data_IF_716505944349
#
_entry.id   IF_716505944349
#
_cell.length_a   1.000
_cell.length_b   1.000
_cell.length_c   1.000
_cell.angle_alpha   90.00
_cell.angle_beta   90.00
_cell.angle_gamma   90.00
#
_symmetry.space_group_name_H-M   'P 1'
#
loop_
_entity.id
_entity.type
_entity.pdbx_description
1 polymer ?
#
# COMPACT_ATOMS: atom_id res chain seq x y z
N UNK A 1 -14.13 -18.50 -15.09
CA UNK A 1 -13.01 -19.21 -14.05
C UNK A 1 -11.41 -18.67 -14.12
N UNK A 2 -11.03 -18.75 -15.24
CA UNK A 2 -9.20 -18.05 -15.24
C UNK A 2 -9.07 -16.36 -14.53
N UNK A 3 -10.07 -15.86 -14.30
CA UNK A 3 -9.89 -14.35 -13.81
C UNK A 3 -10.25 -14.45 -12.32
N UNK A 4 -11.07 -15.04 -12.03
CA UNK A 4 -10.96 -15.38 -10.41
C UNK A 4 -9.45 -16.46 -9.85
N UNK A 5 -8.77 -17.02 -10.50
CA UNK A 5 -7.89 -17.63 -10.25
C UNK A 5 -6.76 -16.22 -10.31
N UNK A 6 -7.01 -15.60 -11.09
CA UNK A 6 -5.65 -14.43 -11.13
C UNK A 6 -5.96 -13.32 -10.22
N UNK A 7 -7.06 -12.99 -9.88
CA UNK A 7 -7.23 -12.04 -8.66
C UNK A 7 -6.97 -13.26 -7.25
N UNK A 8 -7.11 -14.27 -6.93
CA UNK A 8 -6.90 -15.27 -5.91
C UNK A 8 -5.16 -14.72 -5.78
N UNK A 9 -4.44 -15.29 -7.04
CA UNK A 9 -3.21 -15.14 -6.89
C UNK A 9 -2.67 -14.09 -6.25
N UNK A 10 -2.92 -12.45 -7.01
CA UNK A 10 -2.57 -11.27 -6.53
C UNK A 10 -2.99 -10.74 -5.14
N UNK A 11 -3.83 -11.49 -4.57
CA UNK A 11 -4.50 -11.04 -3.28
C UNK A 11 -3.27 -12.46 -2.41
N UNK A 12 -3.50 -12.98 -2.48
CA UNK A 12 -2.34 -13.70 -1.94
C UNK A 12 -0.78 -13.39 -1.81
N UNK A 13 -0.53 -13.24 -3.19
CA UNK A 13 0.86 -12.16 -3.76
C UNK A 13 0.74 -10.50 -2.35
N UNK A 14 0.08 -10.54 -2.60
CA UNK A 14 -0.17 -9.14 -1.98
C UNK A 14 0.20 -9.00 -0.56
N UNK A 15 -0.35 -10.09 -0.13
CA UNK A 15 -0.39 -10.78 1.62
C UNK A 15 0.90 -11.08 1.76
N UNK A 16 1.74 -11.78 1.31
CA UNK A 16 3.06 -12.39 1.08
C UNK A 16 3.89 -10.99 1.44
N UNK A 17 3.56 -10.02 0.45
CA UNK A 17 4.47 -8.84 0.77
C UNK A 17 4.23 -8.36 2.09
N UNK A 18 3.05 -8.22 2.22
CA UNK A 18 3.03 -7.32 3.49
C UNK A 18 3.11 -8.21 4.55
N UNK A 19 2.88 -9.33 4.79
CA UNK A 19 3.83 -10.17 5.21
C UNK A 19 5.29 -10.24 5.42
N UNK A 20 5.90 -9.86 4.58
CA UNK A 20 7.50 -10.08 4.54
C UNK A 20 7.88 -8.62 5.09
N UNK A 21 7.30 -7.81 5.03
CA UNK A 21 7.66 -6.58 5.19
C UNK A 21 7.18 -6.39 6.75
N UNK A 22 6.60 -6.57 7.67
CA UNK A 22 6.06 -6.50 8.51
C UNK A 22 7.16 -7.69 9.46
N UNK A 23 7.82 -8.49 8.87
CA UNK A 23 8.33 -9.77 9.64
C UNK A 23 9.71 -9.00 9.49
N UNK A 24 10.16 -8.29 7.99
CA UNK A 24 11.84 -7.56 7.71
C UNK A 24 11.51 -6.65 9.00
N UNK A 25 10.76 -5.67 9.60
CA UNK A 25 10.67 -4.78 10.33
C UNK A 25 10.92 -5.63 11.72
N UNK A 26 9.86 -6.39 12.32
CA UNK A 26 10.19 -6.97 13.51
C UNK A 26 11.64 -7.57 14.08
N UNK A 27 11.83 -8.23 13.13
CA UNK A 27 12.98 -8.59 13.22
C UNK A 27 14.28 -7.65 12.70
N UNK A 28 13.94 -6.56 12.49
CA UNK A 28 15.55 -5.54 11.86
C UNK A 28 16.02 -5.87 11.14
N UNK A 29 15.37 -7.05 9.93
CA UNK A 29 15.77 -7.57 9.19
C UNK A 29 15.94 -6.73 7.76
N UNK A 30 16.97 -6.11 7.42
CA UNK A 30 17.07 -5.22 5.84
C UNK A 30 16.91 -5.68 5.25
N UNK A 31 17.80 -7.11 4.64
CA UNK A 31 17.43 -7.88 3.80
C UNK A 31 15.71 -8.31 3.33
N UNK A 32 14.99 -9.10 4.21
CA UNK A 32 13.72 -9.14 4.74
C UNK A 32 12.97 -7.91 3.93
N UNK A 33 13.17 -6.83 4.42
CA UNK A 33 12.90 -5.34 3.86
C UNK A 33 13.14 -5.38 2.19
N UNK A 34 14.01 -5.22 1.39
CA UNK A 34 14.31 -5.40 0.24
C UNK A 34 13.84 -6.04 -0.36
N UNK A 35 13.71 -7.08 0.26
CA UNK A 35 12.55 -8.69 -0.20
C UNK A 35 11.54 -8.10 -0.98
N UNK A 36 11.02 -7.79 0.73
CA UNK A 36 9.45 -7.08 0.51
C UNK A 36 9.10 -5.97 -0.75
N UNK A 37 10.21 -5.38 -0.56
CA UNK A 37 9.88 -4.48 -1.57
C UNK A 37 10.02 -4.81 -3.50
N UNK A 38 10.95 -5.41 -3.84
CA UNK A 38 11.17 -6.10 -5.02
C UNK A 38 10.05 -7.07 -5.13
N UNK A 39 9.24 -7.95 -4.71
CA UNK A 39 7.83 -8.52 -4.71
C UNK A 39 6.88 -6.93 -4.61
N UNK A 40 6.78 -6.39 -4.03
CA UNK A 40 5.71 -5.42 -3.98
C UNK A 40 5.52 -4.72 -5.78
N UNK A 41 7.07 -4.45 -6.25
CA UNK A 41 6.76 -4.19 -7.40
C UNK A 41 6.61 -5.06 -8.53
N UNK A 42 6.47 -6.04 -8.11
CA UNK A 42 6.12 -7.43 -9.28
C UNK A 42 4.89 -7.40 -9.03
N UNK A 43 3.89 -7.23 -7.89
CA UNK A 43 2.60 -7.17 -7.39
C UNK A 43 2.03 -6.15 -7.92
N UNK A 44 2.80 -5.26 -8.21
CA UNK A 44 2.17 -3.76 -8.73
C UNK A 44 1.64 -4.58 -10.22
N UNK A 45 2.09 -4.65 -10.86
CA UNK A 45 1.79 -5.36 -11.81
C UNK A 45 0.49 -5.85 -12.26
N UNK A 46 0.08 -7.12 -12.02
CA UNK A 46 -0.84 -7.45 -12.17
C UNK A 46 -2.11 -6.73 -11.37
N UNK A 47 -1.91 -6.17 -10.21
CA UNK A 47 -2.38 -5.37 -9.68
C UNK A 47 -3.23 -4.11 -10.54
N UNK A 48 -2.35 -3.69 -11.00
CA UNK A 48 -2.69 -2.66 -11.77
C UNK A 48 -3.44 -3.34 -13.20
N UNK A 49 -2.87 -4.12 -13.65
CA UNK A 49 -3.72 -5.19 -14.77
C UNK A 49 -4.91 -5.56 -14.71
N UNK A 50 -5.59 -6.39 -13.59
CA UNK A 50 -6.28 -6.82 -12.97
C UNK A 50 -7.29 -6.17 -12.30
N UNK A 51 -7.27 -4.92 -12.02
CA UNK A 51 -7.94 -3.92 -11.37
C UNK A 51 -9.37 -3.77 -10.91
N UNK A 52 -10.03 -3.77 -12.66
CA UNK A 52 -11.57 -3.85 -12.53
C UNK A 52 -11.91 -5.06 -11.88
N UNK A 53 -11.13 -6.28 -12.23
CA UNK A 53 -11.57 -7.53 -11.75
C UNK A 53 -11.18 -7.75 -10.56
N UNK A 54 -10.28 -6.99 -9.41
CA UNK A 54 -10.09 -7.05 -8.09
C UNK A 54 -11.33 -5.87 -8.04
N UNK A 55 -11.84 -4.77 -8.29
CA UNK A 55 -12.86 -4.08 -7.87
C UNK A 55 -13.77 -5.07 -7.32
N UNK A 56 -14.47 -5.69 -8.64
CA UNK A 56 -15.60 -6.45 -8.65
C UNK A 56 -15.60 -7.63 -7.96
N UNK A 57 -14.28 -7.88 -7.31
CA UNK A 57 -14.31 -9.28 -5.97
C UNK A 57 -14.44 -8.93 -5.06
N UNK A 58 -14.24 -7.72 -4.92
CA UNK A 58 -13.88 -7.36 -3.20
C UNK A 58 -15.57 -6.41 -3.45
N UNK A 59 -16.41 -5.47 -4.36
CA UNK A 59 -17.46 -5.55 -4.14
C UNK A 59 -18.35 -6.60 -3.99
N UNK A 60 -18.33 -7.60 -4.82
CA UNK A 60 -18.97 -9.13 -5.00
C UNK A 60 -19.42 -9.52 -3.70
N UNK A 61 -18.39 -9.59 -2.78
CA UNK A 61 -18.41 -9.99 -1.42
C UNK A 61 -19.10 -9.46 -0.44
N UNK A 62 -19.16 -7.88 -0.40
CA UNK A 62 -20.36 -7.04 0.28
C UNK A 62 -22.05 -6.81 -0.50
N UNK A 63 -22.07 -7.96 -0.32
CA UNK A 63 -23.85 -8.26 -0.72
C UNK A 63 -24.41 -7.10 -1.40
N UNK A 64 -24.59 -6.87 -2.47
CA UNK A 64 -25.22 -5.54 -3.33
C UNK A 64 -25.69 -4.27 -2.38
N UNK A 65 -25.05 -3.65 -1.52
CA UNK A 65 -25.29 -1.86 -1.40
C UNK A 65 -24.42 -1.51 -2.35
N UNK A 66 -25.42 -1.37 -3.37
CA UNK A 66 -25.22 -0.05 -4.25
C UNK A 66 -24.79 0.96 -3.47
N UNK A 67 -23.51 1.11 -3.45
CA UNK A 67 -22.88 2.13 -3.03
C UNK A 67 -23.49 3.64 -3.55
N UNK A 68 -24.90 4.04 -2.91
CA UNK A 68 -24.95 5.65 -3.32
C UNK A 68 -24.27 6.19 -3.32
N UNK A 69 -23.82 6.93 -4.44
CA UNK A 69 -23.02 8.15 -5.07
C UNK A 69 -22.67 9.01 -3.95
N UNK A 70 -23.54 9.19 -3.12
CA UNK A 70 -22.96 9.87 -1.39
C UNK A 70 -21.83 9.38 -1.13
N UNK A 71 -22.30 7.93 -0.72
CA UNK A 71 -21.19 7.08 0.04
C UNK A 71 -20.14 7.06 -0.77
N UNK A 72 -20.01 6.44 -1.89
CA UNK A 72 -18.70 6.56 -2.61
C UNK A 72 -17.91 7.44 -2.94
N UNK A 73 -18.61 8.78 -2.93
CA UNK A 73 -18.30 10.21 -2.64
C UNK A 73 -17.81 10.63 -1.33
N UNK A 74 -18.03 10.48 -0.13
CA UNK A 74 -17.56 10.51 0.87
C UNK A 74 -16.28 9.70 1.56
N UNK A 75 -16.37 8.67 0.20
CA UNK A 75 -15.01 7.35 0.75
C UNK A 75 -14.19 8.31 -0.01
N UNK A 76 -14.31 8.52 -0.82
CA UNK A 76 -13.29 9.04 -2.28
C UNK A 76 -12.65 10.43 -1.43
N UNK A 77 -13.29 11.38 -0.64
CA UNK A 77 -12.84 12.01 0.22
C UNK A 77 -12.26 12.13 1.46
N UNK A 78 -12.56 11.20 1.46
CA UNK A 78 -12.45 10.42 3.25
C UNK A 78 -10.88 9.69 3.01
N UNK A 79 -10.73 9.05 1.58
CA UNK A 79 -9.38 8.14 1.83
C UNK A 79 -8.64 9.13 1.40
N UNK A 80 -8.73 10.44 0.99
CA UNK A 80 -7.16 11.01 0.95
C UNK A 80 -6.60 11.26 1.87
N UNK A 81 -7.33 12.58 2.72
CA UNK A 81 -6.63 13.04 4.00
C UNK A 81 -6.48 11.66 5.06
N UNK A 82 -7.23 10.12 4.85
CA UNK A 82 -6.72 9.19 6.27
C UNK A 82 -5.22 9.07 5.06
N UNK A 83 -4.99 8.64 3.82
CA UNK A 83 -3.56 8.51 3.58
C UNK A 83 -2.63 9.32 3.70
N UNK A 84 -2.90 10.70 3.53
CA UNK A 84 -2.26 11.64 4.00
C UNK A 84 -1.75 11.67 5.51
N UNK A 85 -2.81 11.48 6.38
CA UNK A 85 -2.71 11.40 7.89
C UNK A 85 -1.98 9.99 8.25
N UNK A 86 -1.76 9.08 7.59
CA UNK A 86 -0.98 7.59 7.77
C UNK A 86 0.54 8.16 6.79
N UNK A 87 0.76 8.35 5.89
CA UNK A 87 1.84 9.20 5.58
C UNK A 87 2.72 9.67 6.65
N UNK A 88 2.01 11.14 7.37
CA UNK A 88 2.36 11.41 8.02
C UNK A 88 3.27 11.03 9.66
N UNK A 89 2.13 10.11 9.98
CA UNK A 89 2.79 9.15 11.03
C UNK A 89 4.01 8.32 10.54
N UNK A 90 3.75 8.03 9.92
CA UNK A 90 4.66 6.81 9.17
C UNK A 90 6.04 7.78 9.10
N UNK A 91 5.92 8.84 8.71
CA UNK A 91 7.06 9.81 8.31
C UNK A 91 7.92 10.33 10.14
N UNK A 92 6.52 10.63 10.79
CA UNK A 92 6.96 11.54 11.97
C UNK A 92 7.84 10.04 12.72
N UNK A 93 7.10 9.03 12.84
CA UNK A 93 8.08 7.62 13.66
C UNK A 93 9.43 7.60 12.73
N UNK A 94 9.58 7.70 11.46
CA UNK A 94 11.25 7.74 11.22
C UNK A 94 11.76 8.75 11.48
N UNK A 95 11.50 10.18 11.51
CA UNK A 95 12.17 11.43 11.81
C UNK A 95 12.69 10.57 14.13
N UNK A 96 11.80 10.51 14.27
CA UNK A 96 11.80 10.45 15.56
C UNK A 96 13.08 9.31 16.21
N UNK A 97 12.93 7.93 15.08
CA UNK A 97 14.02 7.64 15.27
C UNK A 97 15.23 7.41 14.71
N UNK A 98 15.34 8.65 13.86
CA UNK A 98 17.00 9.23 13.19
C UNK A 98 17.05 10.09 14.03
N UNK A 99 16.21 10.61 15.03
CA UNK A 99 16.63 11.49 16.02
C UNK A 99 17.91 10.67 17.30
N UNK A 100 16.93 9.86 17.84
CA UNK A 100 17.78 8.75 18.87
C UNK A 100 18.70 8.11 17.88
N UNK A 101 19.47 8.26 16.70
CA UNK A 101 20.29 7.08 16.14
C UNK A 101 21.40 7.19 17.00
N UNK A 102 21.81 7.89 18.14
CA UNK A 102 23.11 7.70 18.93
C UNK A 102 22.80 6.77 19.98
N UNK A 103 22.01 6.73 20.35
CA UNK A 103 21.21 6.61 21.87
C UNK A 103 21.10 4.83 21.35
N UNK A 104 20.22 4.72 20.14
CA UNK A 104 19.45 3.36 19.68
C UNK A 104 19.71 3.51 18.56
N UNK A 105 21.17 2.76 18.00
CA UNK A 105 21.59 2.49 16.48
C UNK A 105 21.16 1.82 15.89
N UNK A 106 20.56 0.76 16.71
CA UNK A 106 20.07 -0.93 16.44
C UNK A 106 18.99 -0.29 15.51
N UNK A 107 17.74 0.40 16.05
CA UNK A 107 17.11 0.89 15.38
C UNK A 107 16.64 1.66 14.20
N UNK A 108 17.97 2.27 13.38
CA UNK A 108 18.09 2.90 12.37
C UNK A 108 17.50 2.09 10.96
N UNK A 109 17.89 1.24 11.25
CA UNK A 109 16.99 0.32 10.00
C UNK A 109 15.55 0.32 10.29
N UNK A 110 14.91 0.61 10.87
CA UNK A 110 13.33 0.74 11.78
C UNK A 110 13.25 2.51 10.55
N UNK A 111 14.42 2.93 11.01
CA UNK A 111 13.74 4.60 10.69
C UNK A 111 14.20 4.64 8.75
N UNK A 112 14.91 3.97 8.24
CA UNK A 112 14.78 3.69 6.88
C UNK A 112 14.08 3.02 5.99
N UNK A 113 13.48 2.13 6.71
CA UNK A 113 12.25 1.14 6.41
C UNK A 113 11.20 1.83 6.26
N UNK A 114 11.08 2.73 7.12
CA UNK A 114 9.73 3.64 7.15
C UNK A 114 9.88 4.62 6.26
N UNK A 115 10.56 5.32 6.05
CA UNK A 115 10.98 6.64 5.03
C UNK A 115 10.94 5.90 3.71
N UNK A 116 11.58 5.02 3.68
CA UNK A 116 11.49 4.43 1.93
C UNK A 116 9.71 4.13 2.14
N UNK A 117 9.27 3.19 2.58
CA UNK A 117 7.51 3.15 3.05
C UNK A 117 7.17 4.78 2.53
N UNK A 118 7.49 5.44 3.57
CA UNK A 118 6.19 6.54 2.73
C UNK A 118 7.30 7.30 1.71
N UNK A 119 8.09 7.19 1.09
CA UNK A 119 8.53 7.71 0.13
C UNK A 119 7.51 6.93 -1.18
N UNK A 120 7.52 5.49 -1.62
CA UNK A 120 7.30 4.93 -2.45
C UNK A 120 5.39 5.35 -1.87
N UNK A 121 5.18 5.18 -0.86
CA UNK A 121 3.55 4.94 -0.57
C UNK A 121 3.17 6.58 -1.46
N UNK A 122 3.89 7.62 -1.81
CA UNK A 122 3.43 9.09 -1.88
C UNK A 122 4.03 8.71 -3.08
N UNK A 123 4.86 7.82 -4.08
CA UNK A 123 4.57 7.48 -5.45
C UNK A 123 3.94 7.22 -5.75
N UNK A 124 3.29 6.35 -5.21
CA UNK A 124 1.90 5.25 -5.71
C UNK A 124 0.99 6.15 -6.22
N UNK A 125 0.47 6.82 -4.71
CA UNK A 125 -0.51 7.92 -5.04
C UNK A 125 -0.58 9.01 -6.14
N UNK A 126 0.86 9.53 -6.10
CA UNK A 126 0.53 10.48 -7.05
C UNK A 126 0.83 9.91 -8.46
N UNK A 127 1.21 8.61 -8.77
CA UNK A 127 1.06 7.50 -10.26
C UNK A 127 -0.69 7.67 -10.49
N UNK A 128 -1.12 6.73 -9.00
CA UNK A 128 -2.32 6.30 -9.31
C UNK A 128 -3.18 7.14 -9.62
N UNK A 129 -3.04 8.41 -9.02
CA UNK A 129 -3.86 9.67 -9.11
C UNK A 129 -4.00 10.29 -10.37
N UNK A 130 -2.42 10.08 -10.49
CA UNK A 130 -2.65 10.68 -12.13
C UNK A 130 -2.93 9.76 -13.25
N UNK A 131 -3.07 8.70 -13.02
CA UNK A 131 -3.21 7.11 -14.23
C UNK A 131 -5.19 7.43 -13.82
N UNK A 132 -5.50 7.28 -12.84
CA UNK A 132 -7.10 7.35 -12.97
C UNK A 132 -7.74 8.83 -13.51
N UNK A 133 -7.53 9.81 -12.81
CA UNK A 133 -7.49 11.67 -13.60
C UNK A 133 -7.76 11.14 -14.87
N UNK A 134 -6.38 10.46 -15.59
CA UNK A 134 -6.46 10.34 -17.31
C UNK A 134 -7.25 9.86 -17.98
N UNK A 135 -7.89 8.36 -17.22
CA UNK A 135 -8.70 7.59 -17.70
C UNK A 135 -10.31 7.81 -17.14
N UNK A 136 -10.36 8.22 -16.42
CA UNK A 136 -11.94 8.35 -15.89
C UNK A 136 -12.39 9.84 -15.45
N UNK A 137 -11.56 10.59 -15.70
CA UNK A 137 -12.12 12.14 -15.63
C UNK A 137 -12.69 12.75 -17.25
N UNK A 138 -13.38 12.05 -17.66
CA UNK A 138 -14.32 13.05 -18.50
C UNK A 138 -15.39 14.11 -18.01
#
# INVERSE_FOLDING_TARGET
MESKIKVIITIILSTLVTFTWVLGIIFANFNLFIVSMILFIIVLIPTIKYYKELDEFFKSRNEEIIEDERTRYIDEKASLPAFGSVMAIVIYVAIAIFTLRNVYPEYIIIAYAFSFTAFIGIIIYLISRTYFKRRYSN
#
